data_IF_985393758156
#
_entry.id   IF_985393758156
#
_cell.length_a   1.000
_cell.length_b   1.000
_cell.length_c   1.000
_cell.angle_alpha   90.00
_cell.angle_beta   90.00
_cell.angle_gamma   90.00
#
_symmetry.space_group_name_H-M   'P 1'
#
loop_
_entity.id
_entity.type
_entity.pdbx_description
1 polymer ?
#
# COMPACT_ATOMS: atom_id res chain seq x y z
N UNK A 1 -30.34 7.84 6.77
CA UNK A 1 -29.26 7.61 5.94
C UNK A 1 -28.67 8.72 5.25
N UNK A 2 -27.94 9.23 5.09
CA UNK A 2 -27.28 9.78 4.03
C UNK A 2 -26.62 8.59 2.84
N UNK A 3 -26.45 8.80 1.98
CA UNK A 3 -26.38 8.10 0.74
C UNK A 3 -24.83 7.64 1.18
N UNK A 4 -24.30 6.62 0.75
CA UNK A 4 -23.15 6.05 0.97
C UNK A 4 -22.43 5.74 -0.33
N UNK A 5 -21.77 7.10 -1.55
CA UNK A 5 -21.03 6.81 -2.02
C UNK A 5 -19.78 6.63 -2.06
N UNK A 6 -19.11 5.78 -2.98
CA UNK A 6 -17.48 5.35 -2.64
C UNK A 6 -16.63 5.82 -2.13
N UNK A 7 -15.53 5.53 -2.42
CA UNK A 7 -14.16 6.07 -1.45
C UNK A 7 -14.00 7.33 -1.96
N UNK A 8 -14.28 7.87 -2.81
CA UNK A 8 -14.34 9.43 -2.80
C UNK A 8 -15.06 10.10 -2.18
N UNK A 9 -16.51 9.92 -1.37
CA UNK A 9 -17.06 10.00 -0.04
C UNK A 9 -16.53 9.89 1.09
N UNK A 10 -16.12 8.50 1.28
CA UNK A 10 -15.23 8.19 2.29
C UNK A 10 -14.07 9.37 2.41
N UNK A 11 -12.82 9.82 1.97
CA UNK A 11 -11.72 10.07 1.71
C UNK A 11 -12.27 12.03 2.35
N UNK A 12 -13.38 11.99 1.34
CA UNK A 12 -13.95 13.75 1.90
C UNK A 12 -14.66 13.66 3.37
N UNK A 13 -15.17 12.46 3.60
CA UNK A 13 -15.63 12.43 4.99
C UNK A 13 -14.36 12.55 5.72
N UNK A 14 -13.55 11.62 5.82
CA UNK A 14 -12.07 12.05 6.61
C UNK A 14 -11.58 12.95 7.16
N UNK A 15 -11.89 14.01 5.59
CA UNK A 15 -11.27 15.21 5.63
C UNK A 15 -12.17 16.03 6.81
N UNK A 16 -13.86 16.06 6.67
CA UNK A 16 -14.71 16.78 7.60
C UNK A 16 -14.32 16.63 8.88
N UNK A 17 -14.64 14.97 9.48
CA UNK A 17 -14.39 14.84 10.47
C UNK A 17 -12.45 15.35 11.06
N UNK A 18 -11.80 15.22 10.88
CA UNK A 18 -10.33 15.54 10.78
C UNK A 18 -10.24 17.11 10.98
N UNK A 19 -10.91 17.99 9.81
CA UNK A 19 -11.14 19.51 10.46
C UNK A 19 -11.56 19.90 11.73
N UNK A 20 -13.16 18.97 11.78
CA UNK A 20 -13.96 20.07 12.88
C UNK A 20 -13.92 19.32 14.14
N UNK A 21 -13.46 17.74 14.35
CA UNK A 21 -13.34 16.71 15.35
C UNK A 21 -12.27 16.83 15.97
N UNK A 22 -11.97 17.29 17.88
CA UNK A 22 -10.79 16.74 18.49
C UNK A 22 -9.76 15.27 17.87
N UNK A 23 -8.58 15.54 18.12
CA UNK A 23 -7.88 14.18 17.65
C UNK A 23 -8.67 12.72 18.89
N UNK A 24 -8.83 13.12 19.99
CA UNK A 24 -9.67 11.79 20.17
C UNK A 24 -10.65 11.56 19.85
N UNK A 25 -11.51 12.02 19.11
CA UNK A 25 -12.62 11.56 18.69
C UNK A 25 -12.86 10.98 17.31
N UNK A 26 -11.56 11.27 16.49
CA UNK A 26 -11.10 10.72 15.41
C UNK A 26 -11.63 9.24 14.99
N UNK A 27 -11.27 8.41 15.57
CA UNK A 27 -11.36 6.65 15.57
C UNK A 27 -12.56 6.46 16.78
N UNK A 28 -13.26 7.09 17.25
CA UNK A 28 -14.35 6.84 18.24
C UNK A 28 -16.07 7.69 18.33
N UNK A 29 -17.01 6.44 17.99
CA UNK A 29 -18.08 6.84 17.77
C UNK A 29 -18.87 7.69 19.31
N UNK A 30 -19.48 8.81 18.04
CA UNK A 30 -19.56 10.37 19.01
C UNK A 30 -20.67 10.69 18.96
N UNK A 31 -21.11 11.65 18.82
CA UNK A 31 -22.25 12.38 18.13
C UNK A 31 -22.24 13.33 17.13
N UNK A 32 -21.02 13.27 17.00
CA UNK A 32 -21.06 13.77 15.98
C UNK A 32 -19.64 13.07 15.17
N UNK A 33 -19.39 12.21 15.24
CA UNK A 33 -18.74 11.24 14.28
C UNK A 33 -19.28 9.50 14.53
N UNK A 34 -19.93 9.54 13.38
CA UNK A 34 -20.54 8.09 13.11
C UNK A 34 -19.48 7.10 12.81
N UNK A 35 -18.79 5.98 13.23
CA UNK A 35 -18.45 5.04 12.47
C UNK A 35 -18.79 4.10 11.52
N UNK A 36 -20.42 3.86 11.42
CA UNK A 36 -20.62 3.34 10.51
C UNK A 36 -21.14 3.91 9.43
N UNK A 37 -20.67 5.23 9.13
CA UNK A 37 -20.45 6.21 8.10
C UNK A 37 -19.44 6.49 7.41
N UNK A 38 -18.63 5.71 6.60
CA UNK A 38 -17.50 5.79 6.34
C UNK A 38 -16.34 6.36 7.64
N UNK A 39 -16.68 5.61 8.78
CA UNK A 39 -15.06 6.15 9.67
C UNK A 39 -14.08 5.51 9.10
N UNK A 40 -12.90 6.12 9.95
CA UNK A 40 -11.60 6.45 9.66
C UNK A 40 -11.01 4.60 9.73
N UNK A 41 -10.31 4.16 9.23
CA UNK A 41 -10.24 2.68 8.95
C UNK A 41 -8.32 2.41 8.88
N UNK A 42 -7.70 3.44 8.09
CA UNK A 42 -6.61 3.49 8.21
C UNK A 42 -5.65 4.22 9.19
N UNK A 43 -4.20 3.89 9.35
CA UNK A 43 -3.93 4.39 10.15
C UNK A 43 -3.16 5.91 10.48
N UNK A 44 -2.82 6.46 11.45
CA UNK A 44 -2.73 7.66 12.00
C UNK A 44 -2.24 8.65 10.85
N UNK A 45 -1.15 8.26 10.04
CA UNK A 45 -0.88 9.08 9.21
C UNK A 45 -1.61 8.95 8.35
N UNK A 46 -2.63 8.84 7.42
CA UNK A 46 -3.84 9.00 6.99
C UNK A 46 -4.79 9.86 7.89
N UNK A 47 -4.74 10.05 8.67
CA UNK A 47 -6.16 11.13 9.15
C UNK A 47 -5.10 12.47 9.53
N UNK A 48 -3.72 12.46 9.84
CA UNK A 48 -2.82 13.83 9.70
C UNK A 48 -2.98 14.34 7.81
N UNK A 49 -2.89 13.22 7.22
CA UNK A 49 -2.68 13.70 5.84
C UNK A 49 -4.57 14.13 5.33
N UNK A 50 -4.99 13.21 5.69
CA UNK A 50 -6.85 13.92 6.09
C UNK A 50 -6.82 15.56 5.83
N UNK A 51 -6.45 15.67 7.87
CA UNK A 51 -6.37 16.91 8.33
C UNK A 51 -5.88 17.88 7.65
N UNK A 52 -4.65 17.99 6.97
CA UNK A 52 -4.19 19.04 6.52
C UNK A 52 -5.11 19.21 5.26
N UNK A 53 -5.59 18.38 4.66
CA UNK A 53 -5.95 18.52 2.89
C UNK A 53 -7.28 19.21 3.00
N UNK A 54 -8.07 18.90 4.23
CA UNK A 54 -9.54 18.89 5.24
C UNK A 54 -8.97 20.77 5.19
N UNK A 55 -7.92 21.24 6.04
CA UNK A 55 -7.62 22.12 6.27
C UNK A 55 -7.79 23.46 4.93
N UNK A 56 -6.56 22.88 4.23
CA UNK A 56 -6.54 23.55 3.02
C UNK A 56 -7.98 23.45 2.51
N UNK A 57 -8.78 22.58 2.12
CA UNK A 57 -10.53 22.60 1.70
C UNK A 57 -11.15 23.63 2.24
N UNK A 58 -10.87 23.97 3.66
CA UNK A 58 -12.06 24.48 4.91
C UNK A 58 -11.70 26.56 4.35
N UNK A 59 -10.04 26.51 3.97
CA UNK A 59 -9.69 27.71 3.64
C UNK A 59 -10.31 28.08 1.97
N UNK A 60 -10.37 27.09 1.35
CA UNK A 60 -10.82 27.65 0.11
C UNK A 60 -12.22 27.70 0.04
N UNK A 61 -13.09 26.67 0.21
CA UNK A 61 -14.33 26.49 0.45
C UNK A 61 -14.55 26.13 1.63
N UNK A 62 -15.17 26.86 3.03
CA UNK A 62 -15.17 25.95 4.32
C UNK A 62 -16.92 24.63 4.23
N UNK A 63 -17.59 24.90 3.54
CA UNK A 63 -18.76 23.90 2.80
C UNK A 63 -18.22 22.72 2.27
N UNK A 64 -17.42 22.58 1.69
CA UNK A 64 -16.44 21.56 1.60
C UNK A 64 -16.24 20.24 2.95
N UNK A 65 -16.18 20.56 3.97
CA UNK A 65 -15.52 19.90 4.86
C UNK A 65 -16.37 20.59 6.10
N UNK A 66 -17.78 21.02 5.95
CA UNK A 66 -18.51 21.70 7.23
C UNK A 66 -18.82 20.20 7.41
N UNK A 67 -19.20 20.29 8.63
CA UNK A 67 -19.67 18.97 9.73
C UNK A 67 -20.76 18.92 9.48
N UNK A 68 -21.71 17.33 9.01
CA UNK A 68 -23.12 17.22 8.87
C UNK A 68 -23.52 17.53 7.68
N UNK A 69 -22.75 18.93 7.11
CA UNK A 69 -24.30 19.46 6.31
C UNK A 69 -23.32 18.61 4.76
N UNK A 70 -21.94 19.08 5.06
CA UNK A 70 -20.92 18.20 3.67
C UNK A 70 -20.90 17.39 3.27
N UNK A 71 -22.03 16.42 3.62
CA UNK A 71 -22.02 14.85 3.50
C UNK A 71 -22.50 14.58 1.80
N UNK A 72 -21.93 13.93 0.96
CA UNK A 72 -22.44 13.71 -0.31
C UNK A 72 -22.32 14.90 -1.18
N UNK A 73 -21.68 16.01 -1.24
CA UNK A 73 -20.85 16.95 -2.06
C UNK A 73 -20.13 16.51 -3.16
N UNK A 74 -21.09 16.56 -4.35
CA UNK A 74 -19.95 16.03 -5.78
C UNK A 74 -20.38 17.30 -6.57
N UNK A 75 -19.83 18.88 -6.67
CA UNK A 75 -19.89 19.52 -7.46
C UNK A 75 -18.60 19.55 -7.65
N UNK A 76 -18.53 20.55 -9.57
CA UNK A 76 -17.07 19.93 -10.00
C UNK A 76 -15.94 20.69 -9.28
N UNK A 77 -16.09 21.76 -8.55
CA UNK A 77 -15.11 22.24 -8.08
C UNK A 77 -14.54 21.92 -6.79
N UNK A 78 -15.18 21.19 -6.23
CA UNK A 78 -14.77 20.08 -5.32
C UNK A 78 -14.46 19.26 -5.47
N UNK A 79 -14.91 18.20 -6.54
CA UNK A 79 -14.14 17.11 -6.96
C UNK A 79 -12.83 17.73 -7.96
N UNK A 80 -12.40 18.62 -8.70
CA UNK A 80 -10.97 19.11 -9.04
C UNK A 80 -10.52 19.19 -7.87
N UNK A 81 -10.66 19.88 -7.12
CA UNK A 81 -10.01 19.74 -5.64
C UNK A 81 -9.09 18.86 -5.03
N UNK A 82 -10.49 17.63 -5.08
CA UNK A 82 -9.83 16.51 -4.69
C UNK A 82 -8.65 15.67 -5.40
N UNK A 83 -8.76 15.74 -6.66
CA UNK A 83 -8.22 15.34 -7.45
C UNK A 83 -6.84 15.64 -7.69
N UNK A 84 -7.24 17.62 -7.95
CA UNK A 84 -5.36 18.01 -7.43
C UNK A 84 -4.52 17.88 -6.24
N UNK A 85 -5.25 17.41 -5.36
CA UNK A 85 -4.36 16.87 -3.65
C UNK A 85 -4.01 15.77 -4.40
N UNK A 86 -4.51 14.72 -5.17
CA UNK A 86 -4.05 12.95 -5.09
C UNK A 86 -2.61 13.78 -6.27
N UNK A 87 -3.37 14.37 -7.17
CA UNK A 87 -2.20 14.33 -7.97
C UNK A 87 -0.63 15.34 -7.82
N UNK A 88 -0.60 16.16 -6.83
CA UNK A 88 0.27 16.99 -5.76
C UNK A 88 0.90 15.90 -4.94
N UNK A 89 0.30 15.07 -4.32
CA UNK A 89 0.77 14.21 -3.38
C UNK A 89 1.48 12.96 -4.43
N UNK A 90 1.32 12.96 -5.37
CA UNK A 90 1.60 11.89 -6.46
C UNK A 90 3.32 12.55 -7.07
N UNK A 91 3.19 13.79 -7.30
CA UNK A 91 4.44 14.34 -8.05
C UNK A 91 5.17 14.83 -6.89
N UNK A 92 5.08 14.99 -5.59
CA UNK A 92 5.64 15.44 -3.91
C UNK A 92 6.50 14.07 -3.87
N UNK A 93 5.64 12.44 -4.05
CA UNK A 93 6.46 11.96 -2.83
C UNK A 93 6.91 10.46 -3.92
N UNK A 94 5.39 10.24 -4.94
CA UNK A 94 5.94 8.61 -5.55
C UNK A 94 6.94 9.27 -6.58
N UNK A 95 6.92 9.89 -7.64
CA UNK A 95 7.51 10.24 -9.03
C UNK A 95 9.02 10.03 -8.46
N UNK A 96 9.47 11.16 -7.43
CA UNK A 96 10.88 11.39 -7.11
C UNK A 96 11.53 10.21 -6.39
N UNK A 97 10.97 9.34 -5.85
CA UNK A 97 11.13 8.10 -5.38
C UNK A 97 11.61 7.54 -6.55
N UNK A 98 10.37 6.75 -7.04
CA UNK A 98 10.51 6.09 -8.41
C UNK A 98 11.72 6.33 -9.14
N UNK A 99 11.75 7.60 -9.57
CA UNK A 99 12.51 8.47 -10.03
C UNK A 99 14.19 7.87 -10.03
N UNK A 100 14.36 8.51 -8.55
CA UNK A 100 15.62 7.99 -8.34
C UNK A 100 15.84 6.24 -7.94
N UNK A 101 15.32 5.46 -7.94
CA UNK A 101 15.37 4.08 -8.22
C UNK A 101 15.80 3.76 -9.35
N UNK A 102 14.94 3.95 -10.26
CA UNK A 102 15.32 3.80 -11.52
C UNK A 102 15.91 4.69 -12.82
N UNK A 103 16.89 5.62 -11.99
CA UNK A 103 17.48 6.85 -12.60
C UNK A 103 18.72 6.35 -14.01
N UNK A 104 18.60 5.11 -13.72
CA UNK A 104 20.27 4.26 -14.13
C UNK A 104 19.48 3.43 -15.59
N UNK A 105 17.99 3.13 -15.32
CA UNK A 105 17.57 2.00 -16.01
C UNK A 105 17.20 3.10 -17.64
N UNK A 106 17.00 2.16 -18.18
CA UNK A 106 16.17 2.92 -20.24
C UNK A 106 15.37 3.72 -19.67
N UNK A 107 15.20 4.98 -20.52
CA UNK A 107 13.89 5.83 -20.44
C UNK A 107 12.42 5.18 -20.37
N UNK A 108 12.52 4.03 -21.65
CA UNK A 108 11.29 3.46 -21.65
C UNK A 108 10.87 2.99 -20.60
N UNK A 109 11.45 1.90 -19.75
CA UNK A 109 11.21 1.36 -18.36
C UNK A 109 11.22 2.47 -16.89
N UNK A 110 11.57 3.43 -17.07
CA UNK A 110 10.70 4.80 -16.47
C UNK A 110 9.86 5.25 -16.49
N UNK A 111 9.24 5.43 -18.44
CA UNK A 111 8.36 5.74 -18.51
C UNK A 111 6.96 5.04 -18.36
N UNK A 112 7.49 3.72 -18.49
CA UNK A 112 6.48 2.20 -17.86
C UNK A 112 6.00 2.41 -16.54
N UNK A 113 6.90 2.57 -15.72
CA UNK A 113 7.01 2.58 -14.37
C UNK A 113 5.83 3.91 -13.96
N UNK A 114 6.08 4.56 -14.54
CA UNK A 114 5.73 6.50 -14.29
C UNK A 114 4.21 6.10 -14.50
N UNK A 115 3.87 5.73 -15.74
CA UNK A 115 2.92 5.50 -16.82
C UNK A 115 1.68 4.12 -16.06
N UNK A 116 2.37 3.72 -15.30
CA UNK A 116 1.51 1.86 -14.88
C UNK A 116 0.10 2.33 -14.65
N UNK A 117 -0.53 1.91 -15.44
CA UNK A 117 -2.34 1.46 -15.21
C UNK A 117 -2.74 1.66 -14.09
N UNK A 118 -2.41 0.52 -13.38
CA UNK A 118 -3.07 0.19 -11.96
C UNK A 118 -2.72 0.96 -11.05
N UNK A 119 -1.69 1.74 -10.98
CA UNK A 119 -1.56 2.87 -10.13
C UNK A 119 -2.36 4.20 -10.76
N UNK A 120 -1.99 4.65 -11.47
CA UNK A 120 -2.62 5.90 -12.39
C UNK A 120 -4.13 5.69 -12.05
N UNK A 121 -5.02 4.72 -12.66
CA UNK A 121 -6.61 4.39 -12.71
C UNK A 121 -7.18 4.75 -11.12
N UNK A 122 -6.57 3.27 -10.45
CA UNK A 122 -6.87 3.35 -8.88
C UNK A 122 -6.75 4.14 -8.37
N UNK A 123 -6.15 5.19 -8.32
CA UNK A 123 -5.83 6.74 -7.50
C UNK A 123 -6.55 8.22 -8.04
N UNK A 124 -6.48 8.11 -9.74
CA UNK A 124 -7.10 9.46 -10.21
C UNK A 124 -8.40 8.93 -10.86
N UNK A 125 -8.61 7.80 -10.93
CA UNK A 125 -10.42 7.43 -11.42
C UNK A 125 -11.56 6.92 -9.94
N UNK A 126 -10.57 5.87 -9.41
CA UNK A 126 -11.25 5.35 -8.21
C UNK A 126 -11.21 5.95 -7.23
N UNK A 127 -10.35 7.07 -6.94
CA UNK A 127 -9.82 7.92 -5.92
C UNK A 127 -9.46 7.65 -4.68
N UNK A 128 -8.36 7.15 -5.05
CA UNK A 128 -7.48 6.59 -3.96
C UNK A 128 -6.27 7.47 -3.64
N UNK A 129 -5.68 7.40 -2.01
CA UNK A 129 -4.53 7.92 -2.21
C UNK A 129 -3.09 6.84 -1.86
N UNK A 130 -2.97 5.70 -2.70
CA UNK A 130 -1.94 4.51 -2.69
C UNK A 130 -0.96 4.84 -2.83
N UNK A 131 -0.51 5.82 -3.53
CA UNK A 131 1.09 6.69 -4.05
C UNK A 131 1.35 7.10 -2.65
N UNK A 132 0.83 7.41 -1.83
CA UNK A 132 1.75 8.10 -0.31
C UNK A 132 2.35 7.00 0.24
N UNK A 133 1.48 5.63 0.35
CA UNK A 133 1.69 4.96 0.72
C UNK A 133 3.10 4.19 -0.24
N UNK A 134 2.88 4.15 -0.89
CA UNK A 134 3.67 3.22 -1.91
C UNK A 134 4.98 4.01 -1.94
N UNK A 135 4.96 5.11 -2.17
CA UNK A 135 5.82 6.52 -2.46
C UNK A 135 6.81 6.40 -1.31
N UNK A 136 6.19 6.07 -0.13
CA UNK A 136 7.02 6.14 1.30
C UNK A 136 7.84 4.80 1.16
N UNK A 137 7.34 3.49 0.74
CA UNK A 137 7.50 2.38 0.77
C UNK A 137 8.61 2.19 -0.09
N UNK A 138 8.78 3.26 -1.61
CA UNK A 138 9.94 3.45 -2.46
C UNK A 138 10.87 4.33 -1.39
N UNK A 139 11.06 5.20 -1.01
CA UNK A 139 11.75 6.10 -0.90
C UNK A 139 12.50 4.87 0.71
N UNK A 140 11.61 4.09 1.12
CA UNK A 140 12.35 2.81 2.12
C UNK A 140 13.21 2.19 1.62
N UNK A 141 13.31 1.66 0.48
CA UNK A 141 14.28 0.71 -0.86
C UNK A 141 15.01 1.84 -1.35
N UNK A 142 14.46 3.03 -1.63
CA UNK A 142 16.04 3.97 -2.23
C UNK A 142 17.13 4.03 -0.76
N UNK A 143 16.44 4.23 0.10
CA UNK A 143 17.46 4.44 1.79
C UNK A 143 18.25 3.49 1.80
N UNK A 144 17.60 1.90 1.74
CA UNK A 144 18.13 0.91 1.95
C UNK A 144 19.54 0.49 0.87
N UNK A 145 18.90 1.16 -0.30
CA UNK A 145 19.95 0.75 -1.58
C UNK A 145 21.02 1.79 -1.59
N UNK A 146 21.08 3.24 -0.45
CA UNK A 146 22.00 3.91 -0.61
C UNK A 146 22.77 3.80 1.17
N UNK A 147 22.62 2.32 1.47
CA UNK A 147 23.23 2.13 2.95
C UNK A 147 23.04 3.21 4.31
N UNK A 148 21.67 3.79 4.19
CA UNK A 148 21.19 4.65 5.03
C UNK A 148 19.39 3.48 5.77
N UNK A 149 19.90 2.84 6.44
CA UNK A 149 18.91 1.87 7.07
C UNK A 149 17.81 2.55 7.88
N UNK A 150 18.50 3.39 9.07
CA UNK A 150 17.64 4.16 9.66
C UNK A 150 16.33 5.06 9.34
N UNK A 151 17.05 5.43 8.11
CA UNK A 151 16.25 6.49 7.22
C UNK A 151 14.99 5.46 6.57
N UNK A 152 15.59 4.63 5.64
CA UNK A 152 14.83 3.68 5.31
C UNK A 152 13.90 3.06 6.07
N UNK A 153 14.00 2.53 7.26
CA UNK A 153 13.05 2.15 8.69
C UNK A 153 12.03 3.32 8.54
N UNK A 154 12.57 4.36 9.10
CA UNK A 154 11.37 5.54 9.10
C UNK A 154 10.82 5.53 7.98
N UNK A 155 11.09 5.62 6.46
CA UNK A 155 10.46 5.43 6.03
C UNK A 155 8.95 4.71 6.03
N UNK A 156 9.69 3.31 5.65
CA UNK A 156 8.98 2.34 5.82
C UNK A 156 7.43 2.17 7.12
N UNK A 157 8.02 3.15 8.08
CA UNK A 157 6.84 2.53 9.10
C UNK A 157 6.21 3.86 8.86
N UNK A 158 6.49 5.05 8.37
CA UNK A 158 5.84 6.31 7.50
C UNK A 158 4.53 5.28 6.93
N UNK A 159 5.26 4.59 5.87
CA UNK A 159 3.96 3.67 4.86
C UNK A 159 3.28 2.97 5.77
N UNK A 160 3.69 2.29 5.97
CA UNK A 160 2.74 1.44 7.38
C UNK A 160 2.03 1.96 7.95
N UNK A 161 1.85 3.33 8.57
CA UNK A 161 1.01 4.64 9.31
C UNK A 161 0.45 5.00 8.43
N UNK A 162 0.54 4.73 6.84
CA UNK A 162 -0.16 5.58 5.90
C UNK A 162 -1.27 4.74 5.34
N UNK A 163 -1.05 3.20 4.98
CA UNK A 163 -1.77 1.91 5.06
C UNK A 163 -1.21 0.63 5.30
N UNK A 164 -1.94 0.48 6.33
CA UNK A 164 -1.39 -1.38 6.98
C UNK A 164 -1.24 -2.10 6.29
N UNK A 165 -1.58 -2.30 4.67
CA UNK A 165 -1.61 -3.40 3.96
C UNK A 165 -0.10 -3.33 3.34
N UNK A 166 0.63 -2.32 3.27
CA UNK A 166 2.42 -2.12 3.29
C UNK A 166 3.14 -2.95 4.56
N UNK A 167 2.38 -4.00 5.48
CA UNK A 167 2.78 -5.47 5.95
C UNK A 167 3.04 -5.97 4.80
N UNK A 168 2.58 -6.44 3.74
CA UNK A 168 3.07 -7.45 2.67
C UNK A 168 4.40 -7.35 1.95
N UNK A 169 5.20 -6.26 2.74
CA UNK A 169 6.87 -5.93 2.32
C UNK A 169 7.90 -5.96 4.11
N UNK A 170 6.87 -6.18 5.01
CA UNK A 170 7.45 -6.45 6.06
C UNK A 170 8.42 -7.26 6.08
N UNK A 171 8.18 -8.51 5.91
CA UNK A 171 8.51 -9.62 6.14
C UNK A 171 10.31 -9.75 5.65
N UNK A 172 10.27 -9.75 4.09
CA UNK A 172 11.94 -9.37 3.23
C UNK A 172 12.58 -7.87 3.89
N UNK A 173 11.55 -7.11 3.90
CA UNK A 173 12.21 -5.83 4.90
C UNK A 173 13.20 -6.34 6.09
N UNK A 174 12.03 -6.97 6.74
CA UNK A 174 12.71 -7.51 7.84
C UNK A 174 13.90 -8.64 8.11
N UNK A 175 14.11 -9.15 7.08
CA UNK A 175 14.71 -10.17 6.89
C UNK A 175 15.96 -9.62 6.25
N UNK A 176 16.04 -8.66 5.42
CA UNK A 176 17.35 -8.02 4.40
C UNK A 176 18.20 -7.03 5.87
N UNK A 177 17.10 -6.53 6.11
CA UNK A 177 17.82 -5.37 7.32
C UNK A 177 18.41 -6.64 8.62
N UNK A 178 18.06 -7.42 9.13
CA UNK A 178 18.34 -8.21 9.82
C UNK A 178 19.89 -9.17 9.08
N UNK A 179 19.34 -9.46 8.29
CA UNK A 179 20.69 -10.17 7.35
C UNK A 179 21.82 -8.94 7.42
N UNK A 180 21.51 -8.09 7.36
CA UNK A 180 22.55 -7.11 6.98
C UNK A 180 23.34 -6.61 8.29
N UNK A 181 22.15 -6.50 9.59
CA UNK A 181 22.92 -6.49 10.90
C UNK A 181 23.81 -7.69 11.77
N UNK A 182 23.57 -8.22 10.81
CA UNK A 182 24.40 -9.73 11.52
C UNK A 182 25.47 -10.44 10.73
N UNK A 183 25.13 -9.79 9.54
CA UNK A 183 26.64 -10.29 8.55
C UNK A 183 27.46 -9.47 7.82
N UNK A 184 28.40 -9.10 7.67
CA UNK A 184 29.86 -8.54 6.58
C UNK A 184 29.39 -8.61 5.36
N UNK A 185 29.49 -10.08 4.96
CA UNK A 185 29.49 -10.52 3.81
C UNK A 185 28.45 -11.92 3.59
N UNK A 186 28.65 -12.29 2.41
CA UNK A 186 27.82 -14.10 2.74
C UNK A 186 28.41 -14.60 4.09
N UNK A 187 27.49 -15.16 4.90
CA UNK A 187 27.65 -15.87 6.06
C UNK A 187 28.97 -15.80 6.96
N UNK A 188 29.32 -14.38 6.99
CA UNK A 188 30.44 -13.89 7.53
C UNK A 188 29.55 -13.47 8.66
N UNK A 189 30.05 -13.32 9.83
CA UNK A 189 29.29 -12.87 10.97
C UNK A 189 30.01 -11.98 11.48
N UNK A 190 28.94 -10.78 12.18
CA UNK A 190 29.79 -9.26 12.70
C UNK A 190 29.76 -9.84 14.46
N UNK A 191 30.99 -9.02 14.86
CA UNK A 191 31.48 -9.33 16.02
C UNK A 191 29.85 -8.75 17.04
N UNK A 192 29.66 -9.29 18.09
CA UNK A 192 28.64 -9.10 18.97
C UNK A 192 28.05 -8.00 19.26
N UNK A 193 29.32 -7.22 19.66
CA UNK A 193 28.82 -5.36 20.26
C UNK A 193 28.60 -4.99 18.92
N UNK A 194 28.70 -5.33 17.72
CA UNK A 194 28.09 -4.43 16.24
C UNK A 194 26.65 -4.79 15.86
N UNK A 195 26.74 -5.90 16.43
CA UNK A 195 25.36 -6.75 16.08
C UNK A 195 24.35 -6.36 16.43
N UNK A 196 24.60 -5.95 18.18
CA UNK A 196 23.87 -5.79 18.87
C UNK A 196 23.77 -3.98 19.07
N UNK A 197 24.36 -3.00 18.59
CA UNK A 197 24.34 -1.68 18.11
C UNK A 197 23.51 -1.76 17.15
N UNK A 198 23.82 -2.56 15.98
CA UNK A 198 23.06 -2.28 14.74
C UNK A 198 21.32 -2.42 14.71
N UNK A 199 21.35 -3.47 16.12
CA UNK A 199 19.86 -4.26 15.97
C UNK A 199 19.03 -2.82 16.82
N UNK A 200 19.92 -2.91 17.70
CA UNK A 200 19.49 -1.26 18.97
C UNK A 200 19.05 -0.19 17.99
N UNK A 201 19.85 0.28 17.42
CA UNK A 201 20.01 1.42 16.56
C UNK A 201 19.06 1.39 15.83
N UNK A 202 18.41 0.10 14.80
CA UNK A 202 16.91 0.32 14.07
C UNK A 202 15.97 -0.14 14.81
N UNK A 203 16.27 -1.25 15.97
CA UNK A 203 14.54 -0.80 17.08
C UNK A 203 14.21 0.22 17.70
N UNK A 204 15.09 1.21 18.14
CA UNK A 204 15.06 2.55 18.77
C UNK A 204 14.28 3.25 17.63
N UNK A 205 14.78 3.35 16.43
CA UNK A 205 14.33 4.22 14.99
C UNK A 205 12.73 3.60 14.88
N UNK A 206 12.41 2.79 14.66
CA UNK A 206 11.56 1.73 14.50
C UNK A 206 10.25 2.37 15.38
N UNK A 207 10.64 1.86 16.93
CA UNK A 207 10.08 2.30 18.36
C UNK A 207 9.63 3.71 18.39
N UNK A 208 10.68 4.76 18.49
CA UNK A 208 10.16 5.78 18.26
C UNK A 208 9.55 7.00 17.06
N UNK A 209 10.10 6.01 16.01
CA UNK A 209 8.72 6.67 14.73
C UNK A 209 7.09 6.44 15.04
N UNK A 210 7.19 4.96 15.54
CA UNK A 210 5.74 4.82 15.80
C UNK A 210 5.17 5.39 16.87
N UNK A 211 5.93 5.88 18.14
CA UNK A 211 5.89 6.62 19.34
C UNK A 211 4.92 7.93 18.93
N UNK A 212 5.96 8.55 18.50
CA UNK A 212 5.90 9.79 17.89
C UNK A 212 4.38 9.96 16.57
N UNK A 213 3.95 8.93 15.57
CA UNK A 213 3.21 9.06 14.88
C UNK A 213 1.45 8.59 16.05
N UNK A 214 1.82 8.04 17.04
CA UNK A 214 0.73 7.33 17.53
C UNK A 214 0.78 8.28 18.74
N UNK A 215 1.66 9.19 18.95
CA UNK A 215 1.28 9.41 20.74
C UNK A 215 0.23 10.39 20.83
N UNK A 216 -0.49 11.13 19.98
CA UNK A 216 -1.70 11.89 20.18
C UNK A 216 -3.16 11.27 20.65
N UNK A 217 -2.67 9.31 19.78
CA UNK A 217 -3.95 8.53 20.00
C UNK A 217 -3.74 7.94 21.20
N UNK A 218 -2.80 7.91 22.45
CA UNK A 218 -2.61 7.52 23.46
C UNK A 218 -3.73 8.25 24.38
N UNK A 219 -3.59 9.05 24.36
CA UNK A 219 -4.99 9.83 25.25
C UNK A 219 -6.16 10.04 24.59
N UNK A 220 -6.45 9.03 23.51
CA UNK A 220 -7.76 8.85 23.43
C UNK A 220 -8.55 8.05 24.41
N UNK A 221 -10.27 8.38 24.10
CA UNK A 221 -10.94 8.10 25.16
C UNK A 221 -11.01 6.40 25.39
N UNK A 222 -10.89 5.74 24.27
CA UNK A 222 -10.85 4.32 24.53
C UNK A 222 -9.21 3.71 23.81
N UNK A 223 -8.32 4.82 23.48
CA UNK A 223 -6.81 4.51 23.66
C UNK A 223 -6.56 4.01 22.53
N UNK A 224 -5.15 3.96 22.42
CA UNK A 224 -4.74 3.54 20.68
C UNK A 224 -5.14 1.97 20.43
N UNK A 225 -5.46 1.22 21.47
CA UNK A 225 -6.69 0.06 21.23
C UNK A 225 -7.61 -0.25 19.96
N UNK A 226 -8.64 0.96 20.78
CA UNK A 226 -9.65 1.38 19.51
C UNK A 226 -9.02 1.24 17.83
N UNK A 227 -7.84 2.39 18.02
CA UNK A 227 -7.40 2.91 17.01
C UNK A 227 -6.83 1.25 15.70
N UNK A 228 -6.31 0.22 16.66
CA UNK A 228 -5.70 -0.67 16.35
C UNK A 228 -7.34 -1.42 15.65
N UNK A 229 -8.30 -1.70 16.61
CA UNK A 229 -9.15 -1.95 15.97
C UNK A 229 -10.49 -1.92 14.68
N UNK A 230 -9.95 -0.68 14.73
CA UNK A 230 -10.74 -0.10 13.21
C UNK A 230 -9.23 -0.39 11.74
N UNK A 231 -8.03 -0.77 12.35
CA UNK A 231 -7.08 -0.43 11.10
C UNK A 231 -7.18 -1.97 11.03
N UNK A 232 -7.68 -3.09 11.51
CA UNK A 232 -7.61 -4.56 11.58
C UNK A 232 -8.83 -4.64 11.92
N UNK A 233 -10.20 -4.98 11.42
CA UNK A 233 -11.45 -5.44 11.26
C UNK A 233 -11.35 -6.85 11.52
N UNK A 234 -11.44 -7.55 12.57
CA UNK A 234 -11.23 -8.98 12.67
C UNK A 234 -12.92 -9.94 12.69
N UNK A 235 -13.48 -8.90 12.13
CA UNK A 235 -15.33 -9.52 12.13
C UNK A 235 -15.74 -9.39 10.98
N UNK A 236 -14.92 -9.64 9.50
CA UNK A 236 -15.55 -9.45 8.30
C UNK A 236 -15.27 -10.91 7.76
N UNK A 237 -16.40 -11.14 7.13
CA UNK A 237 -16.44 -12.94 6.45
C UNK A 237 -15.45 -13.24 5.60
N UNK A 238 -15.41 -14.67 5.52
CA UNK A 238 -14.28 -15.11 3.84
C UNK A 238 -15.33 -14.91 3.22
N UNK A 239 -14.96 -14.06 1.62
CA UNK A 239 -15.62 -13.96 0.39
C UNK A 239 -16.33 -12.87 0.70
N UNK A 240 -16.16 -11.58 0.70
CA UNK A 240 -16.96 -10.94 0.69
C UNK A 240 -16.94 -9.75 -0.53
N UNK A 241 -15.84 -10.11 -1.21
CA UNK A 241 -15.36 -9.28 -2.75
C UNK A 241 -14.32 -10.79 -3.27
N UNK A 242 -15.05 -10.61 -5.05
CA UNK A 242 -14.49 -11.71 -6.01
C UNK A 242 -12.71 -11.10 -6.40
N UNK A 243 -12.25 -11.26 -5.48
CA UNK A 243 -10.26 -10.90 -6.07
C UNK A 243 -9.88 -12.35 -6.71
N UNK A 244 -9.12 -12.31 -7.47
CA UNK A 244 -8.06 -13.20 -8.11
C UNK A 244 -7.10 -13.87 -7.36
N UNK A 245 -7.64 -14.54 -6.22
CA UNK A 245 -6.72 -15.39 -5.21
C UNK A 245 -6.70 -16.81 -5.31
N UNK A 246 -6.23 -17.25 -4.39
CA UNK A 246 -6.17 -18.95 -4.41
C UNK A 246 -7.27 -19.47 -4.11
N UNK A 247 -7.98 -18.83 -3.04
CA UNK A 247 -9.28 -19.25 -2.51
C UNK A 247 -10.61 -18.92 -3.32
N UNK A 248 -10.23 -17.49 -4.07
CA UNK A 248 -11.49 -17.32 -4.84
C UNK A 248 -11.54 -18.37 -6.00
N UNK A 249 -10.38 -18.99 -6.77
CA UNK A 249 -10.46 -19.84 -7.81
C UNK A 249 -10.72 -20.85 -7.50
N UNK A 250 -10.07 -21.54 -6.47
CA UNK A 250 -10.23 -22.90 -5.76
C UNK A 250 -11.85 -23.08 -5.49
N UNK A 251 -12.84 -21.88 -5.08
CA UNK A 251 -13.95 -21.93 -4.85
C UNK A 251 -15.03 -22.83 -5.79
N UNK A 252 -14.52 -22.34 -7.06
CA UNK A 252 -15.39 -23.10 -7.70
C UNK A 252 -15.48 -24.83 -7.73
N UNK A 253 -14.30 -25.06 -7.33
CA UNK A 253 -14.27 -26.29 -7.08
C UNK A 253 -14.47 -27.32 -5.74
N UNK A 254 -13.98 -26.40 -4.92
CA UNK A 254 -13.80 -26.72 -3.48
C UNK A 254 -14.57 -25.90 -2.47
N UNK A 255 -15.89 -26.06 -2.26
CA UNK A 255 -16.37 -25.11 -1.06
C UNK A 255 -16.08 -25.25 -0.05
N UNK A 256 -15.05 -24.35 0.12
CA UNK A 256 -14.01 -24.23 1.21
C UNK A 256 -14.95 -24.32 2.64
N UNK A 257 -16.49 -23.01 2.44
CA UNK A 257 -17.00 -22.99 3.64
C UNK A 257 -17.92 -23.75 4.21
N UNK A 258 -18.00 -25.14 3.63
CA UNK A 258 -19.16 -26.36 3.82
C UNK A 258 -17.45 -27.19 4.74
N UNK A 259 -16.87 -27.21 3.95
CA UNK A 259 -15.64 -28.03 4.79
C UNK A 259 -15.15 -27.62 5.96
N UNK A 260 -14.68 -26.23 5.89
CA UNK A 260 -14.06 -25.37 6.85
C UNK A 260 -14.32 -24.95 7.73
N UNK A 261 -13.84 -24.74 8.80
CA UNK A 261 -14.46 -23.37 10.02
C UNK A 261 -13.76 -21.96 9.41
N UNK A 262 -14.02 -20.84 9.94
CA UNK A 262 -13.78 -19.87 9.50
C UNK A 262 -12.23 -19.60 9.93
N UNK A 263 -12.39 -20.12 11.56
CA UNK A 263 -10.93 -20.10 11.90
C UNK A 263 -10.11 -21.17 11.59
N UNK A 264 -10.09 -22.32 10.85
CA UNK A 264 -9.14 -23.14 10.18
C UNK A 264 -9.08 -22.31 9.47
N UNK A 265 -9.86 -21.89 8.15
CA UNK A 265 -9.18 -21.11 7.33
C UNK A 265 -8.35 -20.15 7.19
N UNK A 266 -8.14 -19.00 8.25
CA UNK A 266 -7.51 -18.47 8.79
C UNK A 266 -6.16 -18.90 9.06
N UNK A 267 -6.31 -20.22 9.93
CA UNK A 267 -4.80 -20.67 10.41
C UNK A 267 -4.19 -21.47 8.94
N UNK A 268 -5.24 -21.48 7.84
CA UNK A 268 -4.63 -22.40 6.83
C UNK A 268 -3.52 -20.80 5.82
N UNK A 269 -4.79 -20.24 5.62
CA UNK A 269 -3.99 -18.76 5.23
C UNK A 269 -3.24 -18.09 5.76
N UNK A 270 -3.05 -18.16 6.83
CA UNK A 270 -1.68 -17.87 7.47
C UNK A 270 -0.59 -18.87 7.29
N UNK A 271 -0.70 -19.99 7.42
CA UNK A 271 -0.02 -21.25 6.81
C UNK A 271 0.94 -21.14 6.24
N UNK A 272 -0.37 -20.88 4.38
CA UNK A 272 0.50 -20.73 3.38
C UNK A 272 1.21 -19.34 2.98
N UNK A 273 0.89 -18.44 3.45
CA UNK A 273 1.82 -16.85 3.46
C UNK A 273 2.91 -17.49 4.14
N UNK A 274 3.00 -17.67 5.03
CA UNK A 274 4.39 -18.38 5.55
C UNK A 274 5.27 -19.30 4.98
N UNK A 275 4.66 -20.29 4.59
CA UNK A 275 5.25 -21.26 3.60
C UNK A 275 5.99 -20.68 2.51
N UNK A 276 4.74 -20.16 1.83
CA UNK A 276 5.63 -19.55 0.41
C UNK A 276 6.60 -18.60 0.75
N UNK A 277 7.02 -17.50 1.74
CA UNK A 277 7.80 -16.76 2.01
C UNK A 277 9.50 -17.36 2.48
N UNK A 278 9.25 -18.24 3.10
CA UNK A 278 9.98 -19.02 4.14
C UNK A 278 11.29 -19.08 3.29
N UNK A 279 11.44 -19.82 2.01
CA UNK A 279 12.65 -19.75 0.77
C UNK A 279 13.31 -18.08 0.73
N UNK A 280 12.45 -17.34 0.34
CA UNK A 280 13.12 -16.08 -0.05
C UNK A 280 13.84 -15.27 1.58
N UNK A 281 12.92 -15.42 2.81
CA UNK A 281 13.39 -15.27 4.15
C UNK A 281 14.50 -15.69 4.39
N UNK A 282 14.48 -16.60 3.90
CA UNK A 282 16.16 -17.23 4.85
C UNK A 282 17.18 -17.07 3.51
N UNK A 283 16.90 -16.56 2.35
CA UNK A 283 18.01 -16.61 1.20
C UNK A 283 17.94 -14.84 1.65
N UNK A 284 17.28 -13.84 1.83
CA UNK A 284 17.19 -12.58 2.22
C UNK A 284 18.10 -12.52 3.41
N UNK A 285 17.90 -13.08 4.43
CA UNK A 285 18.44 -13.31 5.83
C UNK A 285 20.11 -13.42 5.27
N UNK A 286 20.43 -14.76 4.63
CA UNK A 286 22.03 -15.43 4.38
C UNK A 286 22.61 -14.64 3.40
N UNK A 287 21.83 -13.77 2.31
CA UNK A 287 22.71 -13.12 1.57
C UNK A 287 21.91 -11.93 0.95
N UNK A 288 21.65 -10.64 1.66
CA UNK A 288 20.96 -9.15 1.49
C UNK A 288 21.45 -8.75 0.21
N UNK A 289 20.91 -9.19 -0.72
CA UNK A 289 21.62 -8.39 -2.09
C UNK A 289 20.48 -7.73 -2.72
N UNK A 290 20.54 -6.70 -3.68
CA UNK A 290 19.67 -5.75 -4.04
C UNK A 290 18.40 -6.50 -4.96
N UNK A 291 19.19 -7.28 -6.03
CA UNK A 291 18.02 -8.61 -6.41
C UNK A 291 17.30 -9.56 -5.50
N UNK A 292 17.99 -9.46 -4.82
CA UNK A 292 17.17 -10.49 -4.05
C UNK A 292 16.07 -9.83 -3.19
N UNK A 293 16.56 -9.14 -2.27
CA UNK A 293 15.59 -8.07 -1.58
C UNK A 293 14.27 -7.79 -2.66
N UNK A 294 14.46 -6.99 -3.88
CA UNK A 294 13.45 -6.82 -4.91
C UNK A 294 12.44 -8.23 -5.06
N UNK A 295 12.82 -8.98 -5.55
CA UNK A 295 12.14 -10.36 -5.53
C UNK A 295 11.66 -11.19 -4.75
N UNK A 296 12.47 -10.50 -3.27
CA UNK A 296 11.46 -11.16 -1.84
C UNK A 296 10.60 -10.41 -1.61
N UNK A 297 10.33 -9.13 -2.26
CA UNK A 297 9.00 -7.90 -2.05
C UNK A 297 8.32 -8.52 -2.68
N UNK A 298 8.67 -9.08 -4.34
CA UNK A 298 7.72 -9.69 -4.88
C UNK A 298 7.08 -10.76 -4.59
N UNK A 299 7.35 -11.27 -3.97
CA UNK A 299 7.18 -12.74 -3.62
C UNK A 299 6.34 -12.60 -2.21
N UNK A 300 6.60 -11.94 -1.54
CA UNK A 300 5.91 -11.60 -0.22
C UNK A 300 4.51 -11.17 -0.59
N UNK A 301 4.54 -9.79 -1.32
CA UNK A 301 3.75 -9.61 -1.25
C UNK A 301 2.66 -10.07 -2.81
N UNK A 302 3.09 -10.81 -3.73
CA UNK A 302 2.26 -11.97 -3.96
C UNK A 302 1.81 -13.37 -3.87
N UNK A 303 2.26 -13.51 -2.10
CA UNK A 303 1.95 -14.19 -1.13
C UNK A 303 0.90 -14.34 -0.43
N UNK A 304 0.82 -12.97 0.05
CA UNK A 304 0.03 -12.21 0.76
C UNK A 304 -1.37 -12.15 -0.45
N UNK A 305 -1.36 -11.82 -1.57
CA UNK A 305 -2.36 -11.36 -2.41
C UNK A 305 -2.70 -12.64 -2.92
N UNK A 306 -2.45 -13.65 -2.67
CA UNK A 306 -3.21 -15.24 -2.79
C UNK A 306 -3.13 -15.60 -2.39
N UNK A 307 -2.70 -15.87 -0.72
CA UNK A 307 -2.78 -16.57 0.34
C UNK A 307 -3.79 -16.28 1.53
N UNK A 308 -3.37 -14.58 1.42
CA UNK A 308 -4.71 -14.10 2.63
C UNK A 308 -5.72 -14.55 2.78
N UNK A 309 -6.16 -14.71 4.12
CA UNK A 309 -8.07 -14.64 3.87
C UNK A 309 -8.56 -13.79 3.38
N UNK A 310 -8.30 -11.87 3.71
CA UNK A 310 -9.21 -10.99 3.14
C UNK A 310 -8.14 -10.15 2.15
N UNK A 311 -8.32 -10.28 1.01
CA UNK A 311 -7.72 -9.43 0.57
C UNK A 311 -8.96 -8.69 -0.70
N UNK A 312 -8.67 -7.23 -1.00
CA UNK A 312 -8.78 -6.59 -1.86
C UNK A 312 -8.58 -6.38 -3.67
N UNK A 313 -9.14 -6.25 -4.42
CA UNK A 313 -8.84 -6.50 -5.92
C UNK A 313 -7.17 -4.78 -5.92
N UNK A 314 -7.81 -4.51 -5.55
CA UNK A 314 -6.37 -2.95 -4.97
C UNK A 314 -5.09 -3.44 -4.46
N UNK A 315 -5.42 -4.24 -3.94
CA UNK A 315 -4.04 -5.00 -3.03
C UNK A 315 -2.93 -5.27 -4.07
N UNK A 316 -3.57 -5.59 -5.39
CA UNK A 316 -2.43 -6.28 -6.25
C UNK A 316 -1.52 -4.98 -6.52
N UNK A 317 -1.18 -3.72 -6.72
CA UNK A 317 -0.57 -2.92 -6.68
C UNK A 317 0.51 -3.09 -5.80
N UNK A 318 0.63 -3.43 -4.21
CA UNK A 318 1.74 -3.96 -3.91
C UNK A 318 2.49 -5.18 -4.13
N UNK A 319 2.04 -5.69 -5.21
CA UNK A 319 3.23 -6.84 -5.85
C UNK A 319 3.53 -6.13 -7.35
N UNK A 320 2.71 -4.78 -7.50
CA UNK A 320 3.37 -4.21 -9.20
C UNK A 320 3.92 -3.63 -8.79
N UNK A 321 4.09 -2.69 -7.71
CA UNK A 321 5.39 -1.65 -7.83
C UNK A 321 6.80 -2.11 -7.08
N UNK A 322 7.31 -3.61 -6.35
CA UNK A 322 8.28 -4.21 -6.73
C UNK A 322 8.77 -4.78 -8.22
N UNK A 323 7.45 -5.32 -8.80
CA UNK A 323 7.90 -5.66 -10.54
C UNK A 323 8.40 -4.72 -11.38
N UNK A 324 7.79 -3.14 -11.23
CA UNK A 324 8.25 -1.84 -11.71
C UNK A 324 9.41 -1.87 -12.04
N UNK A 325 9.97 -2.48 -10.47
CA UNK A 325 11.49 -2.07 -10.06
C UNK A 325 12.27 -2.99 -10.49
N UNK A 326 12.05 -4.14 -11.18
CA UNK A 326 12.28 -5.70 -11.53
C UNK A 326 12.54 -5.15 -13.11
N UNK A 327 11.80 -4.24 -13.85
CA UNK A 327 11.38 -4.54 -15.05
C UNK A 327 12.28 -4.30 -16.16
N UNK A 328 13.73 -4.32 -15.96
CA UNK A 328 15.05 -3.99 -16.71
C UNK A 328 15.90 -4.97 -15.94
N UNK A 329 15.46 -5.63 -15.08
CA UNK A 329 15.83 -7.13 -14.78
C UNK A 329 15.62 -7.90 -15.98
N UNK A 330 13.85 -8.53 -15.59
CA UNK A 330 13.31 -9.34 -16.00
C UNK A 330 12.10 -8.75 -16.81
N UNK A 331 12.60 -8.00 -18.41
CA UNK A 331 11.56 -7.72 -18.92
C UNK A 331 9.86 -8.08 -19.20
N UNK A 332 10.67 -9.25 -19.78
CA UNK A 332 9.67 -10.41 -20.32
C UNK A 332 8.32 -10.65 -19.35
N UNK A 333 8.92 -11.21 -18.39
CA UNK A 333 7.93 -11.83 -16.95
C UNK A 333 7.36 -10.29 -16.23
N UNK A 334 8.07 -9.50 -15.73
CA UNK A 334 7.49 -8.03 -15.14
C UNK A 334 6.33 -7.84 -16.32
N UNK A 335 6.83 -7.37 -17.36
CA UNK A 335 5.42 -6.65 -18.27
C UNK A 335 4.57 -7.73 -18.71
N UNK A 336 4.54 -8.61 -18.46
CA UNK A 336 3.47 -9.81 -18.42
C UNK A 336 2.52 -9.69 -17.00
N UNK A 337 3.15 -9.82 -15.70
CA UNK A 337 2.78 -9.46 -14.65
C UNK A 337 1.76 -8.35 -14.50
N UNK A 338 2.73 -7.24 -15.07
CA UNK A 338 2.04 -6.14 -15.29
C UNK A 338 1.09 -6.12 -16.06
N UNK A 339 1.10 -6.53 -16.93
CA UNK A 339 -0.54 -6.77 -17.80
C UNK A 339 -1.88 -7.64 -17.42
N UNK A 340 -1.37 -8.24 -16.32
CA UNK A 340 -2.31 -9.64 -15.36
C UNK A 340 -3.06 -8.35 -14.38
N UNK A 341 -2.32 -7.68 -13.87
CA UNK A 341 -2.61 -7.13 -12.81
C UNK A 341 -3.43 -5.64 -13.09
N UNK A 342 -3.38 -5.14 -14.39
CA UNK A 342 -4.11 -4.51 -14.80
C UNK A 342 -4.96 -5.22 -15.42
N UNK A 343 -5.41 -6.27 -15.88
CA UNK A 343 -6.53 -6.96 -16.44
C UNK A 343 -7.33 -7.13 -14.98
N UNK A 344 -6.88 -7.49 -14.19
CA UNK A 344 -7.34 -8.01 -12.22
C UNK A 344 -8.20 -6.94 -12.19
N UNK A 345 -7.49 -5.60 -11.98
CA UNK A 345 -8.62 -4.48 -11.69
C UNK A 345 -9.79 -3.81 -12.43
N UNK A 346 -9.79 -4.59 -13.84
CA UNK A 346 -10.70 -4.02 -14.82
C UNK A 346 -11.66 -3.94 -14.43
N UNK A 347 -12.41 -4.78 -13.72
CA UNK A 347 -14.09 -5.45 -13.32
C UNK A 347 -14.29 -4.26 -12.20
N UNK A 348 -13.30 -4.23 -11.28
CA UNK A 348 -13.55 -2.68 -10.52
C UNK A 348 -13.65 -1.17 -10.97
N UNK A 349 -12.38 -1.12 -11.93
CA UNK A 349 -12.45 -0.01 -12.61
C UNK A 349 -13.96 0.51 -13.30
N UNK A 350 -14.45 -0.50 -14.01
CA UNK A 350 -15.98 -0.55 -14.80
C UNK A 350 -17.14 -0.57 -13.83
N UNK A 351 -16.92 -0.84 -12.70
CA UNK A 351 -18.27 -0.59 -11.68
C UNK A 351 -18.36 0.60 -11.05
N UNK A 352 -16.82 1.50 -10.88
CA UNK A 352 -17.10 2.40 -10.79
C UNK A 352 -17.23 3.52 -12.15
N UNK A 353 -17.92 3.35 -13.00
CA UNK A 353 -17.62 4.20 -14.42
C UNK A 353 -16.08 4.62 -15.03
N UNK A 354 -15.10 3.91 -14.62
CA UNK A 354 -14.05 4.78 -15.33
C UNK A 354 -13.54 4.49 -16.61
N UNK A 355 -14.09 5.05 -17.64
CA UNK A 355 -14.29 4.84 -18.95
C UNK A 355 -13.12 4.68 -19.65
N UNK A 356 -12.21 5.39 -18.94
CA UNK A 356 -10.65 5.51 -19.78
C UNK A 356 -9.59 4.47 -19.28
N UNK A 357 -9.95 3.31 -18.80
CA UNK A 357 -9.56 2.37 -18.14
C UNK A 357 -9.05 1.38 -18.84
N UNK A 358 -10.10 1.06 -20.44
CA UNK A 358 -9.67 0.26 -20.98
C UNK A 358 -8.63 0.64 -22.39
N UNK A 359 -8.82 1.64 -22.75
CA UNK A 359 -8.10 2.01 -24.17
C UNK A 359 -6.45 2.47 -23.32
N UNK A 360 -6.72 3.47 -21.89
CA UNK A 360 -5.51 3.30 -20.96
C UNK A 360 -4.12 2.11 -21.16
N UNK A 361 -5.42 0.90 -20.57
CA UNK A 361 -4.02 -0.25 -20.24
C UNK A 361 -3.84 -0.99 -21.48
N UNK A 362 -4.76 -0.73 -23.12
CA UNK A 362 -4.52 -1.07 -24.25
C UNK A 362 -3.40 0.04 -24.60
N UNK A 363 -3.75 0.96 -24.53
CA UNK A 363 -1.95 1.68 -24.88
C UNK A 363 -1.19 2.06 -24.62
N UNK A 364 -0.87 1.35 -22.77
CA UNK A 364 0.14 1.12 -22.18
C UNK A 364 0.60 -0.26 -22.23
N UNK A 365 -0.11 -1.11 -22.95
CA UNK A 365 0.19 -3.08 -23.13
C UNK A 365 1.06 -2.45 -24.64
N UNK A 366 0.10 -1.64 -25.28
CA UNK A 366 0.73 -1.85 -27.12
C UNK A 366 2.17 -1.16 -27.08
N UNK A 367 2.52 0.09 -26.04
CA UNK A 367 3.73 0.77 -26.20
C UNK A 367 4.68 -0.14 -25.27
N UNK A 368 4.52 -0.34 -24.56
CA UNK A 368 5.71 -1.18 -23.49
C UNK A 368 5.84 -2.96 -23.88
N UNK A 369 5.01 -3.33 -24.28
CA UNK A 369 5.07 -4.70 -24.44
C UNK A 369 5.32 -5.14 -26.37
N UNK A 370 5.20 -4.10 -26.79
CA UNK A 370 5.36 -4.41 -28.22
C UNK A 370 6.70 -4.01 -28.53
N UNK A 371 7.68 -3.24 -27.60
CA UNK A 371 9.00 -3.51 -27.81
C UNK A 371 9.71 -4.19 -27.44
N UNK A 372 9.31 -6.01 -27.02
CA UNK A 372 9.87 -7.14 -26.83
C UNK A 372 10.47 -7.62 -28.47
N UNK A 373 9.76 -7.36 -29.27
CA UNK A 373 9.94 -7.92 -30.63
C UNK A 373 11.24 -6.89 -31.52
N UNK A 374 11.12 -6.46 -31.69
CA UNK A 374 11.88 -5.47 -32.42
C UNK A 374 13.47 -4.98 -31.85
N UNK A 375 14.16 -5.81 -31.38
CA UNK A 375 15.40 -5.38 -30.48
C UNK A 375 16.05 -6.51 -29.87
N UNK A 376 15.19 -7.94 -30.39
CA UNK A 376 16.06 -9.24 -30.04
C UNK A 376 16.51 -9.66 -31.37
N UNK A 377 16.43 -8.87 -32.23
CA UNK A 377 17.03 -9.15 -33.54
C UNK A 377 17.98 -8.45 -34.17
N UNK A 378 18.72 -7.84 -33.90
CA UNK A 378 20.02 -6.87 -33.78
C UNK A 378 21.12 -7.16 -33.53
#
# INVERSE_FOLDING_TARGET
>A
MPPKFGDFEAQRHWMEITTNLPISEWYVNSTNNDLNYWGLDYPPLTAYHSFIVGKISEMIHPEWTALHTSRGITNDYHKLFMRMSVMVTFVALYIPALWLLLKNAKSEVLLAALLYPGLMLIDNGHFQYNHISLGLFLWAVYFFFKNKPAYGSVAFVLALSFKQMELYHAIPIFAYLLGRSLFYGPLTLRPIKSIIYHLAKLGICVIITFAVVWAPFVYSKDGPLQVLGRIFPFYRGLFEDKVANFWCCSSVVFKFKDLLTIHQLLRASTGLVLLSVIPTFFTLLLNPSKTCFLMGLLNSSLSFFLFSFQVHEKSILLAAIPALLLLQEERLLMTTLLSVTNISLFPLLLKDGVVSALPYSIAYHCVFQNNVSIVSSS
#
